data_IF_822769196881
#
_entry.id   IF_822769196881
#
_cell.length_a   1.000
_cell.length_b   1.000
_cell.length_c   1.000
_cell.angle_alpha   90.00
_cell.angle_beta   90.00
_cell.angle_gamma   90.00
#
_symmetry.space_group_name_H-M   'P 1'
#
loop_
_entity.id
_entity.type
_entity.pdbx_description
1 polymer ?
#
# COMPACT_ATOMS: atom_id res chain seq x y z
N UNK A 1 2.06 -18.06 0.61
CA UNK A 1 2.15 -16.73 0.25
C UNK A 1 3.29 -15.88 0.40
N UNK A 2 3.45 -14.50 -0.14
CA UNK A 2 4.53 -13.77 0.02
C UNK A 2 3.91 -12.34 0.29
N UNK A 3 4.57 -11.89 1.54
CA UNK A 3 4.31 -9.89 1.55
C UNK A 3 5.11 -9.21 1.25
N UNK A 4 4.75 -8.36 0.71
CA UNK A 4 5.22 -7.14 0.43
C UNK A 4 4.86 -6.04 1.12
N UNK A 5 6.42 -5.00 1.24
CA UNK A 5 5.56 -4.12 1.89
C UNK A 5 5.84 -2.74 0.71
N UNK A 6 4.54 -2.12 0.54
CA UNK A 6 5.21 -0.70 -0.06
C UNK A 6 4.79 0.32 0.73
N UNK A 7 6.34 1.10 0.90
CA UNK A 7 6.42 2.24 1.53
C UNK A 7 6.33 3.81 0.40
N UNK A 8 5.53 4.63 0.79
CA UNK A 8 4.86 5.84 0.06
C UNK A 8 5.76 6.89 0.87
N UNK A 9 6.26 8.15 0.00
CA UNK A 9 6.30 9.42 0.87
C UNK A 9 5.49 10.39 0.41
N UNK A 10 4.81 11.71 0.86
CA UNK A 10 4.03 12.30 0.48
C UNK A 10 4.42 13.53 0.62
N UNK A 11 4.38 14.79 -0.51
CA UNK A 11 4.62 16.21 -0.35
C UNK A 11 3.84 17.18 0.30
N UNK A 12 3.91 18.28 0.55
CA UNK A 12 2.73 19.14 0.96
C UNK A 12 1.99 19.18 -0.31
N UNK A 13 1.59 18.62 -1.05
CA UNK A 13 0.71 18.97 -2.68
C UNK A 13 -0.94 18.72 -1.87
N UNK A 14 -1.76 19.11 -1.59
CA UNK A 14 -3.04 18.86 -1.28
C UNK A 14 -3.58 18.34 -1.80
N UNK A 15 -3.27 18.14 -3.65
CA UNK A 15 -4.42 17.45 -4.41
C UNK A 15 -3.88 16.06 -4.39
N UNK A 16 -3.15 15.71 -3.62
CA UNK A 16 -3.21 13.91 -3.38
C UNK A 16 -4.61 13.81 -2.75
N UNK A 17 -4.60 14.55 -1.56
CA UNK A 17 -6.55 14.00 -0.85
C UNK A 17 -7.66 14.03 -1.72
N UNK A 18 -7.18 14.47 -2.88
CA UNK A 18 -8.91 13.98 -3.94
C UNK A 18 -8.35 12.77 -4.65
N UNK A 19 -7.55 12.04 -4.68
CA UNK A 19 -7.31 10.42 -4.47
C UNK A 19 -7.93 9.48 -3.72
N UNK A 20 -7.75 9.98 -2.78
CA UNK A 20 -8.28 9.33 -1.21
C UNK A 20 -8.91 8.63 -1.36
N UNK A 21 -10.49 9.07 -1.42
CA UNK A 21 -11.23 8.03 -1.32
C UNK A 21 -11.38 6.89 -2.39
N UNK A 22 -11.14 6.86 -4.00
CA UNK A 22 -11.10 5.82 -5.03
C UNK A 22 -10.09 4.87 -4.32
N UNK A 23 -8.92 5.48 -3.97
CA UNK A 23 -7.27 4.57 -3.24
C UNK A 23 -8.19 3.68 -2.17
N UNK A 24 -8.78 4.80 -1.15
CA UNK A 24 -9.07 3.69 -0.30
C UNK A 24 -10.12 2.81 -0.16
N UNK A 25 -11.25 2.95 -1.44
CA UNK A 25 -11.93 1.78 -1.87
C UNK A 25 -11.33 1.16 -2.39
N UNK A 26 -10.45 0.99 -3.10
CA UNK A 26 -9.69 -0.34 -4.08
C UNK A 26 -8.90 -1.00 -2.66
N UNK A 27 -8.51 -0.17 -1.56
CA UNK A 27 -7.68 -1.14 -0.67
C UNK A 27 -8.68 -1.90 0.03
N UNK A 28 -9.76 -1.54 0.14
CA UNK A 28 -10.72 -2.29 0.95
C UNK A 28 -11.36 -3.59 0.55
N UNK A 29 -11.45 -3.28 -1.00
CA UNK A 29 -11.50 -4.54 -2.19
C UNK A 29 -10.38 -5.03 -1.83
N UNK A 30 -9.18 -5.05 -2.33
CA UNK A 30 -8.07 -6.03 -1.70
C UNK A 30 -7.83 -6.23 -0.27
N UNK A 31 -8.22 -5.29 0.59
CA UNK A 31 -8.67 -6.38 2.05
C UNK A 31 -9.23 -7.47 2.08
N UNK A 32 -10.46 -7.47 1.31
CA UNK A 32 -12.06 -8.50 1.46
C UNK A 32 -11.35 -9.33 0.59
N UNK A 33 -10.58 -9.69 -0.46
CA UNK A 33 -9.74 -10.39 -1.46
C UNK A 33 -8.93 -11.27 -0.33
N UNK A 34 -8.23 -10.46 0.41
CA UNK A 34 -7.32 -11.59 1.54
C UNK A 34 -5.76 -10.76 0.34
N UNK A 35 -5.69 -9.82 -0.19
CA UNK A 35 -4.42 -9.34 -0.80
C UNK A 35 -3.91 -8.22 0.16
N UNK A 36 -4.70 -7.38 0.65
CA UNK A 36 -4.16 -6.67 1.93
C UNK A 36 -4.44 -6.56 3.19
N UNK A 37 -3.20 -6.70 4.15
CA UNK A 37 -2.93 -7.08 4.89
C UNK A 37 -2.98 -5.68 6.42
N UNK A 38 -2.72 -4.52 6.00
CA UNK A 38 -2.72 -3.45 6.68
C UNK A 38 -2.10 -2.20 5.82
N UNK A 39 -2.92 -1.02 5.79
CA UNK A 39 -2.99 -0.04 5.08
C UNK A 39 -2.69 1.44 5.92
N UNK A 40 -1.87 2.05 6.16
CA UNK A 40 -2.26 3.69 6.38
C UNK A 40 -1.23 4.27 6.67
N UNK A 41 -1.32 5.65 6.65
CA UNK A 41 -0.45 6.96 7.02
C UNK A 41 0.69 7.03 8.01
N UNK A 42 1.88 7.24 7.66
CA UNK A 42 2.56 7.67 8.84
C UNK A 42 1.59 8.85 9.84
N UNK A 43 1.81 8.53 11.20
CA UNK A 43 1.24 9.82 12.23
C UNK A 43 1.25 10.69 11.75
N UNK A 44 2.61 11.34 11.20
CA UNK A 44 3.01 12.76 10.52
C UNK A 44 2.49 13.10 9.28
N UNK A 45 2.15 11.93 8.94
CA UNK A 45 1.27 12.02 7.28
C UNK A 45 2.43 12.40 6.35
N UNK A 46 3.68 11.91 6.62
CA UNK A 46 5.50 12.11 5.88
C UNK A 46 4.81 10.92 4.33
N UNK A 47 4.49 10.28 4.80
CA UNK A 47 4.08 9.02 3.72
C UNK A 47 3.21 7.86 4.34
N UNK A 48 3.23 6.65 3.81
CA UNK A 48 2.69 5.47 3.95
C UNK A 48 3.09 4.30 4.29
N UNK A 49 2.45 3.51 4.59
CA UNK A 49 2.75 1.66 4.90
C UNK A 49 1.97 0.68 4.41
N UNK A 50 2.05 0.18 3.28
CA UNK A 50 1.07 -0.71 2.85
C UNK A 50 2.07 -2.26 2.69
N UNK A 51 1.00 -3.43 3.44
CA UNK A 51 1.37 -4.74 3.52
C UNK A 51 0.22 -5.52 2.90
N UNK A 52 1.11 -6.22 1.33
CA UNK A 52 0.49 -6.87 0.41
C UNK A 52 0.99 -8.15 1.20
N UNK A 53 -0.01 -9.23 0.52
CA UNK A 53 -0.12 -10.59 1.08
C UNK A 53 -0.44 -11.11 -0.67
N UNK A 54 0.18 -11.69 -1.71
CA UNK A 54 0.02 -11.95 -2.72
C UNK A 54 0.87 -13.15 -3.04
N UNK A 55 0.89 -13.89 -3.82
CA UNK A 55 1.78 -14.85 -4.69
C UNK A 55 3.32 -14.52 -5.33
N UNK A 56 3.46 -13.39 -6.05
CA UNK A 56 4.68 -13.05 -6.71
C UNK A 56 4.77 -11.92 -6.52
N UNK A 57 6.07 -11.33 -6.85
CA UNK A 57 6.01 -10.07 -7.30
C UNK A 57 5.83 -9.29 -8.47
N UNK A 58 5.20 -10.22 -9.14
CA UNK A 58 4.43 -9.28 -10.37
C UNK A 58 3.14 -9.18 -9.75
N UNK A 59 2.70 -9.92 -9.17
CA UNK A 59 1.28 -9.15 -8.76
C UNK A 59 1.04 -8.27 -8.00
N UNK A 60 2.06 -8.11 -6.94
CA UNK A 60 2.66 -6.81 -6.32
C UNK A 60 2.34 -5.69 -7.09
N UNK A 61 3.50 -5.65 -8.12
CA UNK A 61 3.43 -4.24 -8.95
C UNK A 61 1.98 -4.45 -9.68
N UNK A 62 1.46 -5.18 -9.86
CA UNK A 62 0.53 -4.99 -10.71
C UNK A 62 -0.77 -4.42 -10.02
N UNK A 63 -1.20 -4.47 -8.86
CA UNK A 63 -1.55 -3.78 -8.09
C UNK A 63 -1.44 -2.31 -7.62
N UNK A 64 0.06 -1.89 -7.76
CA UNK A 64 0.36 -0.84 -7.53
C UNK A 64 0.58 -0.30 -9.23
N UNK A 65 0.38 -0.55 -10.05
CA UNK A 65 0.31 0.47 -11.34
C UNK A 65 -0.68 0.51 -11.88
N UNK A 66 -2.03 -0.46 -11.31
CA UNK A 66 -3.10 0.12 -11.22
C UNK A 66 -4.11 0.90 -10.63
N UNK A 67 -3.24 1.46 -9.39
CA UNK A 67 -3.78 2.38 -8.63
C UNK A 67 -3.01 3.75 -9.03
N UNK A 68 -4.39 4.42 -9.44
CA UNK A 68 -3.52 5.77 -10.25
C UNK A 68 -3.33 6.94 -8.68
N UNK A 69 -3.42 6.72 -7.37
CA UNK A 69 -2.93 7.53 -6.95
C UNK A 69 -1.66 7.37 -5.98
N UNK A 70 -0.89 6.03 -6.44
CA UNK A 70 0.15 5.98 -6.33
C UNK A 70 1.25 6.94 -7.49
N UNK A 71 0.51 6.99 -8.21
CA UNK A 71 1.82 7.69 -9.61
C UNK A 71 0.67 9.92 -10.15
N UNK A 72 0.02 9.24 -8.49
CA UNK A 72 -1.04 11.02 -9.02
C UNK A 72 0.11 12.17 -7.88
N UNK A 73 -0.58 13.28 -8.10
CA UNK A 73 0.10 14.27 -7.22
C UNK A 73 0.50 13.98 -5.90
N UNK A 74 1.65 14.53 -5.22
CA UNK A 74 1.99 14.71 -4.29
C UNK A 74 2.30 13.17 -3.23
N UNK A 75 2.52 12.06 -4.39
CA UNK A 75 2.90 10.84 -3.79
C UNK A 75 3.54 10.60 -4.72
N UNK A 76 4.71 9.50 -3.88
CA UNK A 76 5.84 8.96 -4.50
C UNK A 76 6.00 7.51 -3.68
N UNK A 77 6.14 6.93 -4.63
CA UNK A 77 6.78 5.14 -4.48
C UNK A 77 8.02 5.59 -3.90
N UNK A 78 8.26 5.20 -2.53
CA UNK A 78 10.26 5.07 -2.08
C UNK A 78 10.42 3.36 -2.44
N UNK A 79 9.66 2.35 -1.95
CA UNK A 79 10.07 1.40 -2.16
C UNK A 79 8.60 0.17 -2.15
N UNK A 80 9.05 -0.88 -2.97
CA UNK A 80 7.87 -1.96 -3.09
C UNK A 80 9.24 -3.18 -3.17
N UNK A 81 9.12 -3.92 -1.69
CA UNK A 81 10.03 -4.79 -1.10
C UNK A 81 9.23 -6.23 -0.65
N UNK A 82 9.70 -7.56 -0.91
CA UNK A 82 9.37 -8.42 -0.46
C UNK A 82 10.21 -8.51 1.20
N UNK A 83 8.68 -8.33 2.30
CA UNK A 83 9.41 -8.68 3.29
C UNK A 83 8.74 -10.11 4.59
N UNK A 84 9.55 -10.26 4.73
CA UNK A 84 9.79 -11.79 5.65
C UNK A 84 9.28 -11.34 6.57
N UNK A 85 8.27 -11.77 7.51
CA UNK A 85 7.95 -11.49 8.93
C UNK A 85 8.86 -12.50 9.59
N UNK A 86 9.46 -12.74 10.63
CA UNK A 86 9.89 -13.41 11.85
C UNK A 86 8.64 -13.90 12.54
N UNK A 87 7.93 -13.05 13.55
CA UNK A 87 6.92 -13.08 14.17
C UNK A 87 5.97 -12.03 13.85
N UNK A 88 4.71 -12.48 13.69
CA UNK A 88 3.07 -11.78 12.64
C UNK A 88 2.46 -12.82 14.37
N UNK A 89 1.66 -11.51 14.54
CA UNK A 89 0.35 -12.04 15.17
C UNK A 89 -0.67 -12.08 14.59
N UNK A 90 -1.14 -13.16 14.62
CA UNK A 90 -2.60 -14.02 14.81
C UNK A 90 -3.56 -13.10 13.58
N UNK A 91 -3.30 -12.17 14.35
CA UNK A 91 -4.78 -11.28 13.33
C UNK A 91 -4.47 -10.35 12.59
N UNK A 92 -2.79 -10.57 11.73
CA UNK A 92 -2.22 -10.37 10.38
C UNK A 92 -2.09 -11.60 9.83
N UNK A 93 -1.88 -12.64 10.32
CA UNK A 93 -1.82 -13.87 9.88
C UNK A 93 -2.95 -14.54 9.11
#
# INVERSE_FOLDING_TARGET
MTMYALELSFSDDPARLEGRPAHRERLAALRDEGKLLAAGPYADESGALLLYRVDTRAEAEAIVADDPYYSGPGVSVVSLKEWLPVTLAAELG
#
